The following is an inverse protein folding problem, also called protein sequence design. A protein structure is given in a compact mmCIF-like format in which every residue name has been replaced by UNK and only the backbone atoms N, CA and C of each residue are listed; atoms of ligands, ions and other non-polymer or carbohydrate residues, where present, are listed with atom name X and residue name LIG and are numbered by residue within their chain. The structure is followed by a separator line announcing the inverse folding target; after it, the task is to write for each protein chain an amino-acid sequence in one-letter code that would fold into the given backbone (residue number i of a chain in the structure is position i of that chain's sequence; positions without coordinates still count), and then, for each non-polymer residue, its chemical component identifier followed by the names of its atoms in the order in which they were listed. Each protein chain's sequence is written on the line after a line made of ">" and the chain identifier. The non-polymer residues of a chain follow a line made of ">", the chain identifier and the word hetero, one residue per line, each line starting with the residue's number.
data_IF_207995424127
#
_entry.id   IF_207995424127
#
_cell.length_a   1.000
_cell.length_b   1.000
_cell.length_c   1.000
_cell.angle_alpha   90.00
_cell.angle_beta   90.00
_cell.angle_gamma   90.00
#
_symmetry.space_group_name_H-M   'P 1'
#
loop_
_entity.id
_entity.type
_entity.pdbx_description
1 polymer ?
#
# COMPACT_ATOMS: atom_id res chain seq x y z
N UNK A 1 2.88 31.34 22.95
CA UNK A 1 4.01 31.38 22.11
C UNK A 1 4.71 29.99 21.85
N UNK A 2 4.10 28.71 20.69
CA UNK A 2 4.50 27.17 20.67
C UNK A 2 4.57 27.23 19.29
N UNK A 3 5.46 28.32 18.47
CA UNK A 3 5.74 27.76 17.46
C UNK A 3 6.78 26.89 16.97
N UNK A 4 6.39 25.83 16.74
CA UNK A 4 7.08 24.58 16.24
C UNK A 4 7.80 24.98 15.10
N UNK A 5 8.82 24.95 15.64
CA UNK A 5 9.96 25.44 14.19
C UNK A 5 9.60 23.61 13.46
N UNK A 6 8.99 23.48 12.50
CA UNK A 6 8.99 21.71 11.73
C UNK A 6 10.68 21.61 11.17
N UNK A 7 11.10 21.28 12.25
CA UNK A 7 12.42 20.42 12.28
C UNK A 7 12.86 20.23 10.61
N UNK A 8 13.18 21.09 9.92
CA UNK A 8 13.65 20.48 8.46
C UNK A 8 14.88 19.47 8.22
N UNK A 9 15.47 19.10 9.45
CA UNK A 9 16.23 18.45 9.69
C UNK A 9 16.12 16.44 10.27
N UNK A 10 14.67 16.73 10.42
CA UNK A 10 14.68 15.64 10.98
C UNK A 10 14.32 14.47 9.72
N UNK A 11 15.71 13.38 9.88
CA UNK A 11 15.85 12.12 9.46
C UNK A 11 14.92 11.37 8.66
N UNK A 12 13.80 11.26 9.56
CA UNK A 12 12.41 9.61 9.54
C UNK A 12 11.44 10.48 9.11
N UNK A 13 11.14 10.23 8.37
CA UNK A 13 10.04 10.17 6.76
C UNK A 13 8.63 9.48 6.67
N UNK A 14 7.89 9.73 7.36
CA UNK A 14 6.27 8.55 7.55
C UNK A 14 5.28 9.22 6.55
N UNK A 15 4.12 8.77 6.30
CA UNK A 15 3.13 9.21 5.24
C UNK A 15 3.47 9.58 4.35
N UNK A 16 4.83 9.16 3.30
CA UNK A 16 5.05 9.76 2.37
C UNK A 16 5.90 8.40 1.15
N UNK A 17 5.94 8.38 0.14
CA UNK A 17 6.50 7.51 -0.74
C UNK A 17 8.28 7.67 -0.37
N UNK A 18 8.83 6.80 -0.05
CA UNK A 18 10.70 7.31 0.29
C UNK A 18 11.22 6.28 -0.49
N UNK A 19 12.13 6.37 -1.63
CA UNK A 19 12.95 5.58 -1.88
C UNK A 19 14.60 5.71 -1.15
N UNK A 20 15.71 5.09 -1.84
CA UNK A 20 17.11 5.20 -2.07
C UNK A 20 17.11 5.69 -0.59
N UNK A 21 17.84 6.22 -0.08
CA UNK A 21 18.61 6.39 1.06
C UNK A 21 17.80 6.21 2.46
N UNK A 22 16.41 6.75 2.02
CA UNK A 22 15.18 6.55 2.85
C UNK A 22 14.55 4.97 3.16
N UNK A 23 14.86 4.29 2.12
CA UNK A 23 14.15 3.37 1.91
C UNK A 23 14.63 2.23 2.68
N UNK A 24 13.84 1.27 3.60
CA UNK A 24 14.55 0.32 4.03
C UNK A 24 14.21 -1.32 3.66
N UNK A 25 15.18 -2.32 3.27
CA UNK A 25 15.23 -3.19 2.92
C UNK A 25 14.74 -3.59 2.38
N UNK A 26 13.97 -4.62 2.07
CA UNK A 26 13.18 -5.04 1.03
C UNK A 26 13.88 -5.86 0.06
N UNK A 27 15.24 -6.04 -0.16
CA UNK A 27 16.03 -6.49 -1.32
C UNK A 27 15.73 -7.52 -1.99
N UNK A 28 14.78 -8.26 -0.86
CA UNK A 28 14.79 -10.12 -1.25
C UNK A 28 13.20 -9.93 -2.15
N UNK A 29 12.68 -8.91 -1.43
CA UNK A 29 11.37 -8.59 -2.07
C UNK A 29 11.42 -7.91 -3.94
N UNK A 30 12.84 -7.20 -3.80
CA UNK A 30 13.23 -6.24 -5.13
C UNK A 30 13.51 -7.52 -6.45
N UNK A 31 14.60 -8.18 -5.52
CA UNK A 31 14.84 -9.28 -6.28
C UNK A 31 14.10 -10.04 -6.64
N UNK A 32 12.77 -10.43 -6.30
CA UNK A 32 11.89 -11.51 -6.85
C UNK A 32 10.95 -10.86 -7.69
N UNK A 33 10.55 -9.30 -7.41
CA UNK A 33 10.10 -8.51 -8.18
C UNK A 33 10.75 -8.38 -9.69
N UNK A 34 11.98 -8.28 -9.73
CA UNK A 34 12.74 -8.28 -10.94
C UNK A 34 12.89 -9.52 -11.67
N UNK A 35 13.17 -10.48 -11.31
CA UNK A 35 13.60 -11.77 -11.75
C UNK A 35 11.73 -12.19 -12.46
N UNK A 36 10.99 -12.22 -11.92
CA UNK A 36 9.63 -12.53 -12.34
C UNK A 36 9.24 -11.76 -13.16
N UNK A 37 8.97 -10.18 -13.20
CA UNK A 37 9.45 -9.61 -14.09
C UNK A 37 10.07 -9.59 -15.53
N UNK A 38 11.72 -9.92 -15.32
CA UNK A 38 12.24 -9.82 -16.34
C UNK A 38 11.71 -11.40 -17.19
N UNK A 39 11.34 -11.98 -16.33
CA UNK A 39 10.52 -13.90 -17.27
C UNK A 39 9.32 -13.67 -17.67
N UNK A 40 8.43 -12.49 -17.79
CA UNK A 40 7.25 -11.71 -18.47
C UNK A 40 6.17 -12.36 -17.34
N UNK A 41 6.37 -12.29 -16.47
CA UNK A 41 5.33 -12.84 -15.74
C UNK A 41 4.71 -11.86 -14.39
N UNK A 42 3.70 -11.59 -14.65
CA UNK A 42 2.51 -10.42 -13.75
C UNK A 42 2.74 -10.73 -11.69
N UNK A 43 2.54 -10.08 -11.39
CA UNK A 43 2.66 -10.04 -10.01
C UNK A 43 1.43 -9.39 -9.17
N UNK A 44 0.96 -10.17 -8.15
CA UNK A 44 -0.18 -9.32 -7.06
C UNK A 44 0.58 -8.94 -6.07
N UNK A 45 0.99 -7.80 -5.36
CA UNK A 45 1.92 -7.45 -4.11
C UNK A 45 1.18 -7.13 -2.71
N UNK A 46 0.71 -7.60 -1.98
CA UNK A 46 -0.30 -7.42 -0.63
C UNK A 46 0.41 -7.59 0.45
N UNK A 47 -0.58 -6.29 1.42
CA UNK A 47 0.22 -6.79 2.74
C UNK A 47 -1.31 -5.63 3.11
N UNK A 48 -0.84 -5.56 4.68
CA UNK A 48 -1.74 -4.52 5.32
C UNK A 48 -1.35 -2.97 5.00
N UNK A 49 -2.16 -2.17 5.25
CA UNK A 49 -1.65 -0.70 5.25
C UNK A 49 -0.18 -0.41 5.82
N UNK A 50 0.47 0.50 5.21
CA UNK A 50 1.46 0.81 6.36
C UNK A 50 2.89 0.18 6.18
N UNK A 51 3.12 -1.20 5.20
CA UNK A 51 4.15 -2.10 5.17
C UNK A 51 5.06 -1.42 3.99
N UNK A 52 4.79 -0.44 3.12
CA UNK A 52 5.74 0.13 2.50
C UNK A 52 5.35 -0.60 1.28
N UNK A 53 4.40 -0.88 0.78
CA UNK A 53 4.21 -1.32 -0.97
C UNK A 53 4.54 -0.56 -1.86
N UNK A 54 3.51 0.94 -1.68
CA UNK A 54 4.23 2.05 -2.44
C UNK A 54 5.44 2.43 -2.74
N UNK A 55 6.48 2.38 -1.89
CA UNK A 55 7.66 2.90 -1.62
C UNK A 55 8.65 1.62 -2.25
N UNK A 56 7.97 0.26 -2.03
CA UNK A 56 8.57 -1.14 -2.97
C UNK A 56 8.48 -0.76 -4.20
N UNK A 57 7.53 -0.56 -4.65
CA UNK A 57 6.89 -0.21 -6.25
C UNK A 57 7.57 1.00 -6.61
N UNK A 58 7.94 2.09 -5.79
CA UNK A 58 8.59 3.28 -6.43
C UNK A 58 10.20 2.92 -6.07
N UNK A 59 10.68 2.22 -5.49
CA UNK A 59 12.43 1.98 -5.59
C UNK A 59 12.64 0.75 -6.47
N UNK A 60 11.41 0.02 -7.01
CA UNK A 60 11.68 -0.53 -8.16
C UNK A 60 11.89 -0.05 -9.54
N UNK A 61 10.86 0.98 -9.80
CA UNK A 61 10.93 2.00 -11.01
C UNK A 61 12.05 2.94 -10.49
N UNK A 62 12.49 3.39 -9.40
CA UNK A 62 13.58 4.22 -9.57
C UNK A 62 15.09 3.30 -9.83
N UNK A 63 15.12 1.93 -9.38
CA UNK A 63 16.17 1.00 -9.63
C UNK A 63 16.69 0.85 -11.03
N UNK A 64 15.25 0.01 -11.53
CA UNK A 64 15.43 -0.66 -12.72
C UNK A 64 15.00 0.57 -13.72
N UNK A 65 14.76 1.22 -13.81
CA UNK A 65 14.55 2.70 -14.86
C UNK A 65 15.33 2.24 -16.23
N UNK A 66 16.37 2.18 -16.26
CA UNK A 66 17.03 1.52 -17.64
C UNK A 66 17.31 0.48 -17.69
N UNK A 67 16.09 -0.75 -17.31
CA UNK A 67 15.78 -1.96 -17.30
C UNK A 67 14.46 -1.95 -18.14
N UNK A 68 13.49 -1.61 -17.42
CA UNK A 68 11.84 -1.89 -17.91
C UNK A 68 11.86 0.06 -18.18
N UNK A 69 10.53 0.31 -18.50
CA UNK A 69 9.43 1.20 -18.55
C UNK A 69 8.52 0.98 -17.28
N UNK A 70 8.40 2.01 -16.95
CA UNK A 70 7.15 1.62 -15.70
C UNK A 70 5.83 2.38 -15.56
N UNK A 71 4.70 2.01 -15.27
CA UNK A 71 3.71 3.20 -15.85
C UNK A 71 2.88 2.55 -14.55
N UNK A 72 2.81 3.50 -13.76
CA UNK A 72 1.89 3.60 -12.75
C UNK A 72 0.57 4.29 -12.75
N UNK A 73 -0.56 3.45 -12.08
CA UNK A 73 -1.86 3.76 -12.14
C UNK A 73 -2.49 3.57 -10.99
N UNK A 74 -2.82 4.66 -10.11
CA UNK A 74 -2.96 4.82 -8.54
C UNK A 74 -4.50 4.61 -9.05
N UNK A 75 -5.40 3.37 -8.80
CA UNK A 75 -6.60 3.87 -8.70
C UNK A 75 -7.20 4.15 -7.13
N UNK A 76 -6.71 4.78 -6.77
CA UNK A 76 -7.48 5.28 -5.32
C UNK A 76 -8.41 6.16 -5.98
N UNK A 77 -9.60 6.76 -5.37
CA UNK A 77 -10.11 7.87 -5.90
C UNK A 77 -10.57 7.99 -7.14
N UNK A 78 -10.56 6.96 -7.92
CA UNK A 78 -11.26 6.65 -9.12
C UNK A 78 -12.43 5.80 -9.20
N UNK A 79 -13.66 6.52 -9.69
CA UNK A 79 -14.72 5.82 -9.05
C UNK A 79 -15.81 5.94 -10.67
N UNK A 80 -15.47 5.72 -11.37
CA UNK A 80 -15.92 5.42 -12.79
C UNK A 80 -14.83 4.78 -13.65
N UNK A 81 -15.88 3.67 -14.92
CA UNK A 81 -15.00 3.21 -15.72
C UNK A 81 -14.21 3.84 -16.77
N UNK A 82 -15.06 5.13 -16.62
CA UNK A 82 -14.08 5.42 -18.05
C UNK A 82 -12.85 6.68 -17.78
N UNK A 83 -12.81 6.99 -16.05
CA UNK A 83 -11.84 7.89 -15.39
C UNK A 83 -10.65 7.08 -15.31
N UNK A 84 -10.78 5.69 -14.65
CA UNK A 84 -10.01 4.61 -15.24
C UNK A 84 -9.12 4.74 -16.62
N UNK A 85 -9.99 4.09 -17.57
CA UNK A 85 -9.66 4.42 -19.09
C UNK A 85 -8.58 5.32 -19.34
N UNK A 86 -8.87 7.11 -19.04
CA UNK A 86 -8.22 7.93 -19.34
C UNK A 86 -7.37 7.89 -18.62
N UNK A 87 -7.04 7.77 -17.26
CA UNK A 87 -5.94 7.63 -16.59
C UNK A 87 -4.92 6.66 -17.36
N UNK A 88 -5.15 5.35 -17.26
CA UNK A 88 -4.77 4.35 -17.87
C UNK A 88 -4.04 4.83 -18.73
N UNK A 89 -4.70 4.73 -20.29
CA UNK A 89 -4.18 5.26 -21.42
C UNK A 89 -3.45 7.02 -21.09
N UNK A 90 -3.35 7.41 -20.35
CA UNK A 90 -2.99 9.17 -20.36
C UNK A 90 -1.14 8.68 -19.41
N UNK A 91 -0.87 7.48 -18.78
CA UNK A 91 -0.20 6.80 -17.96
C UNK A 91 0.52 6.53 -19.10
N UNK A 92 0.23 5.57 -19.72
CA UNK A 92 0.92 4.68 -20.79
C UNK A 92 1.74 5.67 -21.97
N UNK A 93 0.75 6.55 -22.20
CA UNK A 93 1.16 7.38 -23.19
C UNK A 93 2.21 8.42 -22.91
N UNK A 94 2.06 8.51 -21.61
CA UNK A 94 3.28 9.74 -20.62
C UNK A 94 4.66 8.55 -20.98
N UNK A 95 4.73 7.45 -20.68
CA UNK A 95 5.69 6.17 -20.59
C UNK A 95 6.08 6.16 -22.04
N UNK A 96 5.50 6.24 -23.34
CA UNK A 96 5.50 5.88 -24.53
C UNK A 96 6.49 6.72 -25.01
N UNK A 97 6.11 8.17 -25.14
CA UNK A 97 6.24 9.27 -25.35
C UNK A 97 7.04 10.45 -24.58
N UNK A 98 6.65 10.41 -23.65
CA UNK A 98 7.57 11.39 -22.69
C UNK A 98 7.03 12.76 -22.08
N UNK A 99 7.54 13.52 -21.48
CA UNK A 99 6.99 14.67 -20.97
C UNK A 99 6.76 15.60 -22.15
N UNK A 100 7.24 16.01 -22.95
CA UNK A 100 7.95 16.79 -23.92
C UNK A 100 6.86 16.28 -25.56
N UNK A 101 5.77 15.33 -25.39
CA UNK A 101 4.65 15.08 -26.02
C UNK A 101 4.62 16.12 -27.52
N UNK A 102 6.16 15.57 -28.21
CA UNK A 102 6.41 16.63 -29.55
C UNK A 102 5.67 15.40 -30.28
N UNK A 103 3.99 15.79 -30.95
CA UNK A 103 3.43 15.02 -31.95
C UNK A 103 4.03 14.29 -32.53
N UNK A 104 4.27 13.21 -31.88
CA UNK A 104 4.94 12.22 -32.69
C UNK A 104 4.24 11.27 -33.80
N UNK A 105 4.58 11.96 -35.24
CA UNK A 105 4.22 10.93 -35.81
C UNK A 105 3.12 8.97 -36.23
N UNK A 106 3.28 8.88 -34.68
CA UNK A 106 2.91 7.57 -34.40
C UNK A 106 2.08 7.77 -33.01
N UNK A 107 1.32 8.92 -32.37
CA UNK A 107 -0.14 8.97 -31.62
C UNK A 107 -1.14 8.31 -31.95
N UNK A 108 -1.25 9.02 -33.50
CA UNK A 108 -2.32 8.60 -34.10
C UNK A 108 -2.64 7.14 -34.48
N UNK A 109 -1.54 6.69 -34.92
CA UNK A 109 -1.56 5.18 -34.84
C UNK A 109 -1.83 4.52 -33.56
N UNK A 110 -1.46 5.08 -32.50
CA UNK A 110 -1.33 4.27 -31.16
C UNK A 110 -3.07 4.47 -30.69
N UNK A 111 -4.04 5.45 -30.77
CA UNK A 111 -4.70 6.34 -30.59
C UNK A 111 -5.83 5.46 -31.54
N UNK A 112 -5.50 4.84 -32.73
CA UNK A 112 -6.66 4.49 -33.79
C UNK A 112 -7.44 3.59 -33.34
N UNK A 113 -8.67 3.22 -32.99
CA UNK A 113 -9.81 2.52 -32.83
C UNK A 113 -10.22 2.57 -30.91
N UNK A 114 -9.24 3.25 -30.08
CA UNK A 114 -9.54 3.13 -28.82
C UNK A 114 -10.88 4.06 -28.08
N UNK A 115 -10.90 4.83 -29.54
CA UNK A 115 -12.44 6.09 -29.22
C UNK A 115 -11.92 7.31 -28.25
N UNK A 116 -10.64 7.44 -28.38
CA UNK A 116 -9.86 7.93 -27.39
C UNK A 116 -9.42 9.58 -28.28
N UNK A 117 -9.26 10.89 -28.21
CA UNK A 117 -9.14 12.23 -28.79
C UNK A 117 -7.93 12.50 -27.85
N UNK A 118 -6.93 13.69 -28.90
CA UNK A 118 -5.69 13.88 -28.42
C UNK A 118 -6.17 15.52 -27.84
N UNK A 119 -5.77 15.82 -26.33
CA UNK A 119 -6.27 17.16 -26.26
C UNK A 119 -4.63 17.82 -25.92
N UNK A 120 -4.95 19.50 -25.38
CA UNK A 120 -3.96 19.76 -24.99
C UNK A 120 -4.47 20.07 -23.26
N UNK A 121 -3.83 19.41 -22.37
CA UNK A 121 -3.69 19.68 -21.34
C UNK A 121 -3.23 21.44 -20.49
N UNK A 122 -3.84 21.86 -19.65
CA UNK A 122 -3.59 23.04 -19.20
C UNK A 122 -2.17 23.45 -18.55
N UNK A 123 -1.35 22.55 -18.93
CA UNK A 123 0.09 22.57 -18.45
C UNK A 123 0.73 22.34 -19.59
N UNK A 124 -0.35 22.88 -20.96
CA UNK A 124 0.71 22.27 -22.57
C UNK A 124 1.23 21.18 -22.95
N UNK A 125 1.26 19.88 -22.18
CA UNK A 125 1.31 18.79 -22.14
C UNK A 125 -0.13 18.00 -23.32
N UNK A 126 0.64 17.06 -24.04
CA UNK A 126 -0.51 16.39 -24.88
C UNK A 126 -1.24 15.08 -23.73
N UNK A 127 -1.96 15.33 -23.69
CA UNK A 127 -2.97 13.80 -22.40
C UNK A 127 -4.46 13.60 -24.08
N UNK A 128 -5.11 12.55 -23.72
CA UNK A 128 -6.64 12.09 -24.48
C UNK A 128 -7.50 11.79 -23.12
N UNK A 129 -8.59 12.20 -24.04
CA UNK A 129 -9.79 12.00 -23.37
C UNK A 129 -10.74 10.98 -23.57
N UNK A 130 -11.79 10.40 -23.72
CA UNK A 130 -12.68 9.49 -23.91
C UNK A 130 -13.63 10.59 -25.00
N UNK A 131 -13.79 9.46 -26.31
CA UNK A 131 -14.77 10.85 -27.04
C UNK A 131 -15.88 11.29 -26.52
N UNK A 132 -16.96 12.13 -25.99
CA UNK A 132 -18.32 11.93 -25.90
C UNK A 132 -19.55 10.96 -26.11
N UNK A 133 -19.19 9.84 -26.27
CA UNK A 133 -19.89 8.57 -26.25
C UNK A 133 -19.20 6.98 -24.73
N UNK A 134 -20.49 6.76 -24.56
CA UNK A 134 -20.28 5.50 -23.92
C UNK A 134 -18.67 4.43 -24.64
N UNK A 135 -18.00 4.00 -24.18
CA UNK A 135 -16.98 3.38 -24.46
C UNK A 135 -17.44 1.91 -25.48
N UNK A 136 -17.18 1.34 -26.72
CA UNK A 136 -18.03 -0.05 -27.09
C UNK A 136 -16.76 -0.72 -26.49
N UNK A 137 -16.94 -2.57 -26.27
CA UNK A 137 -16.32 -3.08 -26.36
C UNK A 137 -14.86 -3.26 -26.50
N UNK A 138 -14.68 -3.13 -28.39
CA UNK A 138 -13.87 -3.07 -28.97
C UNK A 138 -12.76 -1.37 -28.68
N UNK A 139 -13.55 -0.33 -28.34
CA UNK A 139 -12.74 0.39 -27.58
C UNK A 139 -11.58 -0.01 -26.29
N UNK A 140 -12.62 -0.62 -25.56
CA UNK A 140 -12.53 -0.98 -24.22
C UNK A 140 -11.15 -1.74 -24.54
N UNK A 141 -10.70 -2.81 -25.54
CA UNK A 141 -9.88 -3.49 -25.80
C UNK A 141 -8.87 -3.14 -26.36
N UNK A 142 -9.13 -2.17 -27.07
CA UNK A 142 -7.78 -1.04 -27.64
C UNK A 142 -6.94 -0.50 -26.68
N UNK A 143 -7.85 0.20 -25.74
CA UNK A 143 -7.17 0.75 -24.58
C UNK A 143 -6.70 -0.02 -23.73
N UNK A 144 -6.60 -1.21 -23.20
CA UNK A 144 -6.08 -2.25 -22.54
C UNK A 144 -5.00 -2.26 -23.24
N UNK A 145 -4.41 -2.52 -24.41
CA UNK A 145 -3.72 -3.04 -25.25
C UNK A 145 -2.87 -1.71 -25.53
N UNK A 146 -3.10 -0.71 -25.01
CA UNK A 146 -1.63 0.25 -25.40
C UNK A 146 -0.55 -0.01 -24.77
N UNK A 147 -0.55 -0.82 -23.30
CA UNK A 147 0.63 -1.01 -23.18
C UNK A 147 1.50 -2.16 -23.58
N UNK A 148 0.69 -2.74 -24.38
CA UNK A 148 1.95 -3.76 -25.00
C UNK A 148 2.32 -2.73 -26.27
N UNK A 149 1.01 -2.09 -26.72
CA UNK A 149 1.71 -1.26 -28.33
C UNK A 149 2.94 -0.50 -27.69
N UNK A 150 2.56 0.45 -26.74
CA UNK A 150 3.84 1.32 -26.18
C UNK A 150 4.97 0.77 -25.68
N UNK A 151 5.01 -0.57 -25.58
CA UNK A 151 6.16 -1.42 -25.08
C UNK A 151 7.06 -1.91 -26.19
N UNK A 152 6.29 -2.25 -27.78
CA UNK A 152 6.53 -2.93 -28.94
C UNK A 152 7.16 -1.62 -29.29
N UNK A 153 6.55 -0.44 -29.41
CA UNK A 153 7.10 1.02 -29.93
C UNK A 153 8.57 1.12 -29.21
N UNK A 154 8.33 0.79 -28.34
CA UNK A 154 9.77 1.27 -27.43
C UNK A 154 10.89 0.52 -27.42
N UNK A 155 10.55 -0.89 -27.55
CA UNK A 155 11.03 -2.36 -27.93
C UNK A 155 12.16 -1.91 -26.29
N UNK A 156 11.03 -1.99 -25.36
CA UNK A 156 11.37 -2.17 -24.29
C UNK A 156 10.11 -2.80 -23.32
N UNK A 157 10.62 -3.34 -22.31
CA UNK A 157 9.37 -4.31 -21.74
C UNK A 157 8.55 -2.78 -20.58
N UNK A 158 7.48 -2.73 -20.55
CA UNK A 158 6.35 -2.15 -19.89
C UNK A 158 5.96 -2.81 -18.52
N UNK A 159 6.17 -2.14 -17.59
CA UNK A 159 5.96 -2.36 -16.30
C UNK A 159 4.91 -1.87 -15.47
N UNK A 160 3.49 -2.25 -15.71
CA UNK A 160 2.10 -1.87 -15.69
C UNK A 160 2.06 -1.51 -13.86
N UNK A 161 1.77 -0.85 -13.10
CA UNK A 161 1.96 -1.00 -11.78
C UNK A 161 0.61 -0.35 -11.87
N UNK A 162 -0.45 -1.34 -11.09
CA UNK A 162 -1.78 -0.96 -10.91
C UNK A 162 -1.99 -0.73 -9.20
N UNK A 163 -1.75 0.54 -8.74
CA UNK A 163 -2.22 0.42 -7.03
C UNK A 163 -3.19 0.88 -6.72
N UNK A 164 -3.45 0.30 -5.33
CA UNK A 164 -5.10 0.00 -4.90
C UNK A 164 -6.10 -0.46 -5.77
N UNK A 165 -5.34 -1.90 -6.29
CA UNK A 165 -6.32 -2.60 -7.40
C UNK A 165 -7.37 -2.86 -6.77
N UNK A 166 -7.22 -3.28 -5.80
CA UNK A 166 -9.31 -3.95 -5.06
C UNK A 166 -10.27 -2.48 -5.53
N UNK A 167 -9.61 -1.25 -5.34
CA UNK A 167 -10.93 -0.29 -6.03
C UNK A 167 -11.66 -0.36 -7.50
N UNK A 168 -10.77 -1.66 -8.31
CA UNK A 168 -11.43 -1.67 -9.14
C UNK A 168 -13.45 -2.42 -9.14
N UNK A 169 -13.24 -3.05 -8.20
CA UNK A 169 -14.54 -3.46 -7.80
C UNK A 169 -15.32 -2.21 -7.61
N UNK A 170 -15.42 -1.00 -7.25
CA UNK A 170 -16.29 -0.16 -7.14
C UNK A 170 -16.72 0.57 -8.55
N UNK A 171 -16.14 0.31 -9.73
CA UNK A 171 -16.69 1.10 -10.09
C UNK A 171 -16.23 0.35 -11.97
N UNK A 172 -15.68 -0.82 -11.78
CA UNK A 172 -16.11 -1.92 -12.97
C UNK A 172 -16.26 -3.32 -12.81
N UNK A 173 -16.03 -3.98 -11.65
CA UNK A 173 -16.44 -4.83 -10.84
C UNK A 173 -15.82 -6.41 -11.88
N UNK A 174 -16.78 -7.03 -11.67
CA UNK A 174 -16.19 -8.51 -12.41
C UNK A 174 -16.25 -8.20 -14.09
N UNK A 175 -16.79 -7.70 -14.51
CA UNK A 175 -17.08 -7.36 -15.90
C UNK A 175 -15.72 -6.90 -16.67
N UNK A 176 -15.06 -5.67 -15.86
CA UNK A 176 -13.80 -4.89 -16.20
C UNK A 176 -12.89 -5.79 -16.07
N UNK A 177 -12.63 -6.71 -15.23
CA UNK A 177 -11.72 -7.36 -14.63
C UNK A 177 -11.36 -8.49 -15.69
N UNK A 178 -12.54 -9.04 -16.01
CA UNK A 178 -12.49 -10.22 -16.75
C UNK A 178 -12.28 -9.54 -18.41
N UNK A 179 -12.49 -8.69 -18.83
CA UNK A 179 -12.24 -7.63 -19.62
C UNK A 179 -10.64 -7.43 -19.60
N UNK A 180 -9.49 -7.12 -18.64
CA UNK A 180 -8.60 -6.81 -18.66
C UNK A 180 -7.53 -8.14 -17.99
N UNK A 181 -8.34 -9.33 -18.13
CA UNK A 181 -7.53 -10.50 -17.94
C UNK A 181 -7.57 -11.21 -19.12
N UNK A 182 -8.35 -11.06 -20.07
CA UNK A 182 -8.65 -11.22 -21.81
C UNK A 182 -7.69 -10.81 -22.28
N UNK A 183 -7.55 -9.42 -22.39
CA UNK A 183 -6.48 -8.71 -22.90
C UNK A 183 -5.08 -8.66 -22.21
N UNK A 184 -5.00 -8.70 -21.34
CA UNK A 184 -3.38 -8.53 -20.21
C UNK A 184 -2.49 -9.97 -20.64
N UNK A 185 -2.91 -11.40 -20.44
CA UNK A 185 -2.68 -12.42 -21.01
C UNK A 185 -2.22 -12.76 -22.13
N UNK A 186 -2.24 -12.14 -23.01
CA UNK A 186 -1.97 -12.20 -24.82
C UNK A 186 -1.40 -11.12 -24.59
N UNK A 187 -0.51 -10.45 -24.06
CA UNK A 187 0.78 -9.66 -24.02
C UNK A 187 2.12 -10.47 -23.44
N UNK A 188 2.97 -9.60 -24.61
CA UNK A 188 4.27 -10.18 -24.53
C UNK A 188 5.45 -9.37 -24.29
N UNK A 189 5.10 -8.41 -24.11
CA UNK A 189 5.99 -6.97 -23.70
C UNK A 189 6.00 -5.98 -22.82
N UNK A 190 4.32 -6.62 -22.36
CA UNK A 190 3.98 -5.53 -20.80
C UNK A 190 3.37 -6.68 -19.63
N UNK A 191 3.89 -6.70 -18.49
CA UNK A 191 3.59 -7.41 -17.77
C UNK A 191 3.20 -5.79 -16.24
N UNK A 192 2.13 -7.22 -15.68
CA UNK A 192 1.38 -6.18 -14.49
C UNK A 192 1.86 -6.24 -12.94
N UNK A 193 2.01 -5.46 -12.69
CA UNK A 193 2.03 -5.60 -11.24
C UNK A 193 1.04 -5.40 -10.66
N UNK A 194 0.37 -5.58 -9.65
CA UNK A 194 -1.04 -5.31 -9.07
C UNK A 194 -0.89 -5.17 -7.59
N UNK A 195 -1.17 -4.59 -6.91
CA UNK A 195 -0.68 -3.73 -5.55
C UNK A 195 -2.50 -3.71 -4.64
N UNK A 196 -2.07 -4.06 -3.85
CA UNK A 196 -3.30 -3.44 -2.58
C UNK A 196 -3.49 -3.60 -1.04
N UNK A 197 -4.01 -2.94 -0.36
CA UNK A 197 -4.58 -3.08 1.35
C UNK A 197 -4.99 -4.12 1.10
N UNK A 198 -6.20 -4.16 0.77
CA UNK A 198 -7.40 -5.17 1.25
C UNK A 198 -6.96 -6.70 0.95
N UNK A 199 -6.43 -7.47 1.67
CA UNK A 199 -5.63 -8.82 1.50
C UNK A 199 -7.22 -9.55 1.05
N UNK A 200 -8.15 -10.11 1.65
CA UNK A 200 -9.08 -10.80 1.34
C UNK A 200 -10.00 -10.16 -0.18
N UNK A 201 -10.14 -9.05 -0.39
CA UNK A 201 -10.43 -8.73 -2.02
C UNK A 201 -9.45 -8.89 -2.59
N UNK A 202 -8.14 -8.94 -2.54
CA UNK A 202 -7.14 -9.20 -4.01
C UNK A 202 -7.25 -10.80 -3.65
N UNK A 203 -7.14 -11.85 -2.85
CA UNK A 203 -7.21 -12.93 -2.50
C UNK A 203 -8.42 -13.96 -2.91
N UNK A 204 -9.67 -13.07 -3.02
CA UNK A 204 -11.10 -13.35 -3.95
C UNK A 204 -10.80 -13.06 -5.72
N UNK A 205 -9.73 -11.86 -5.86
CA UNK A 205 -9.73 -11.72 -7.36
C UNK A 205 -8.58 -12.48 -7.93
N UNK A 206 -7.44 -13.22 -7.05
CA UNK A 206 -6.20 -13.73 -7.90
C UNK A 206 -5.93 -15.48 -7.51
N UNK A 207 -6.74 -15.48 -6.39
CA UNK A 207 -6.34 -16.76 -5.64
C UNK A 207 -7.88 -17.84 -5.33
N UNK A 208 -9.05 -17.46 -5.72
CA UNK A 208 -10.09 -17.79 -5.33
C UNK A 208 -10.99 -18.53 -7.06
N UNK A 209 -10.90 -20.02 -6.89
CA UNK A 209 -10.92 -20.53 -8.30
C UNK A 209 -11.95 -19.50 -9.04
N UNK A 210 -12.90 -18.79 -8.75
CA UNK A 210 -14.27 -17.89 -9.73
C UNK A 210 -13.11 -16.83 -9.83
N UNK A 211 -12.31 -16.43 -9.51
CA UNK A 211 -11.56 -15.01 -9.40
C UNK A 211 -11.74 -14.71 -11.10
N UNK A 212 -11.25 -14.11 -10.99
CA UNK A 212 -11.21 -13.27 -12.72
C UNK A 212 -9.76 -12.99 -12.97
N UNK A 213 -8.67 -13.08 -11.93
CA UNK A 213 -7.73 -13.03 -12.37
C UNK A 213 -7.01 -14.74 -11.81
N UNK A 214 -7.64 -15.73 -11.39
CA UNK A 214 -7.10 -16.59 -10.45
C UNK A 214 -6.15 -17.63 -11.69
N UNK A 215 -4.75 -17.84 -10.66
CA UNK A 215 -3.67 -17.64 -11.91
C UNK A 215 -2.55 -16.61 -12.65
N UNK A 216 -3.05 -15.62 -12.67
CA UNK A 216 -2.69 -14.87 -13.57
C UNK A 216 -1.23 -14.47 -12.87
N UNK A 217 -1.38 -13.79 -11.55
CA UNK A 217 -0.29 -13.64 -11.47
C UNK A 217 0.27 -14.03 -10.20
N UNK A 218 1.45 -14.05 -9.71
CA UNK A 218 2.36 -14.42 -8.82
C UNK A 218 1.92 -13.66 -7.58
N UNK A 219 1.82 -14.19 -6.64
CA UNK A 219 1.38 -13.78 -4.96
C UNK A 219 2.81 -13.87 -4.23
N UNK A 220 2.28 -12.35 -4.39
CA UNK A 220 4.02 -11.80 -3.16
C UNK A 220 3.64 -11.37 -2.05
N UNK A 221 3.57 -11.73 -0.74
CA UNK A 221 3.33 -11.29 0.48
C UNK A 221 4.25 -10.35 1.36
N UNK A 222 4.14 -8.83 1.13
CA UNK A 222 4.95 -7.91 2.46
C UNK A 222 4.98 -8.07 3.72
N UNK A 223 5.84 -9.20 4.68
CA UNK A 223 5.39 -9.34 5.65
C UNK A 223 5.69 -8.20 6.35
N UNK A 224 5.56 -7.94 8.17
CA UNK A 224 6.47 -7.35 9.03
C UNK A 224 7.96 -7.23 9.00
N UNK A 225 8.63 -5.98 8.90
CA UNK A 225 10.34 -6.03 8.56
C UNK A 225 11.07 -6.85 10.02
N UNK A 226 12.11 -7.63 9.46
CA UNK A 226 13.27 -7.62 10.64
C UNK A 226 13.17 -6.74 11.90
N UNK A 227 13.00 -6.96 13.02
CA UNK A 227 13.11 -6.46 14.09
C UNK A 227 14.45 -5.26 14.41
N UNK A 228 15.89 -6.38 14.23
CA UNK A 228 17.08 -6.13 13.23
C UNK A 228 17.34 -5.14 12.96
N UNK A 229 16.56 -5.60 11.46
CA UNK A 229 16.87 -4.45 9.85
C UNK A 229 16.22 -2.87 10.92
N UNK A 230 14.99 -3.06 11.53
CA UNK A 230 14.66 -1.45 11.62
C UNK A 230 15.40 -1.09 12.67
N UNK A 231 16.15 -0.93 13.60
CA UNK A 231 17.11 -1.25 14.84
C UNK A 231 18.03 -0.86 13.98
N UNK A 232 18.75 -1.13 13.57
CA UNK A 232 19.80 -1.17 12.58
C UNK A 232 19.65 0.44 11.48
N UNK A 233 18.91 0.16 11.10
CA UNK A 233 17.82 1.57 10.33
C UNK A 233 18.25 2.65 11.16
N UNK A 234 17.32 2.96 12.40
CA UNK A 234 16.75 3.77 13.09
C UNK A 234 18.14 4.21 13.34
N UNK A 235 19.23 3.79 14.22
CA UNK A 235 20.49 4.03 14.61
C UNK A 235 21.34 4.58 13.39
N UNK A 236 21.48 4.43 12.22
CA UNK A 236 21.80 4.51 10.83
C UNK A 236 21.57 6.15 10.48
N UNK A 237 19.97 6.51 10.90
CA UNK A 237 19.30 7.49 11.01
C UNK A 237 19.51 8.55 11.70
N UNK A 238 19.81 8.12 12.69
CA UNK A 238 20.18 9.15 14.14
C UNK A 238 21.67 9.59 14.03
N UNK A 239 22.62 8.14 13.21
CA UNK A 239 23.89 9.02 13.12
C UNK A 239 24.10 9.70 12.20
N UNK A 240 23.26 9.60 11.03
CA UNK A 240 23.37 10.21 9.50
C UNK A 240 23.21 11.72 10.09
N UNK A 241 22.42 11.99 10.98
CA UNK A 241 21.72 13.38 11.14
C UNK A 241 22.53 13.98 12.00
N UNK A 242 23.34 13.17 12.74
CA UNK A 242 24.48 13.98 13.69
C UNK A 242 24.06 13.60 15.28
N UNK A 243 23.36 12.64 15.23
CA UNK A 243 22.81 12.54 16.98
C UNK A 243 22.58 10.93 17.50
N UNK A 244 22.38 10.67 18.47
CA UNK A 244 22.98 9.04 18.68
C UNK A 244 21.20 8.71 19.03
N UNK A 245 21.39 7.54 19.35
CA UNK A 245 20.23 6.46 20.38
C UNK A 245 20.93 5.14 20.47
N UNK A 246 20.88 4.92 21.80
CA UNK A 246 21.17 3.22 22.23
C UNK A 246 20.40 2.17 21.18
N UNK A 247 21.19 1.09 21.24
CA UNK A 247 19.95 0.14 20.36
C UNK A 247 18.84 -0.88 21.38
N UNK A 248 19.35 -0.13 22.55
CA UNK A 248 17.82 -0.56 23.54
C UNK A 248 16.70 0.51 23.48
N UNK A 249 16.60 1.41 23.49
CA UNK A 249 15.53 2.82 22.81
C UNK A 249 15.46 2.24 21.89
N UNK A 250 16.10 2.25 20.70
CA UNK A 250 15.60 1.63 18.71
C UNK A 250 14.89 0.61 18.90
N UNK A 251 15.10 -0.44 19.89
CA UNK A 251 14.03 -1.80 19.77
C UNK A 251 12.57 -1.43 20.46
N UNK A 252 12.78 -0.52 21.53
CA UNK A 252 11.71 -0.27 22.12
C UNK A 252 10.92 0.11 21.49
N UNK A 253 11.01 1.04 20.30
CA UNK A 253 10.12 1.54 19.55
C UNK A 253 9.78 0.94 18.16
N UNK A 254 10.54 -0.50 17.88
CA UNK A 254 10.13 -1.42 16.92
C UNK A 254 9.56 -2.11 17.37
N UNK A 255 9.45 -2.34 18.58
CA UNK A 255 8.52 -3.52 19.21
C UNK A 255 7.41 -3.08 19.53
N UNK A 256 6.88 -1.69 19.88
CA UNK A 256 6.16 -1.05 19.60
C UNK A 256 5.59 -0.83 18.20
N UNK A 257 6.33 -0.40 17.26
CA UNK A 257 5.83 -0.57 15.79
C UNK A 257 5.46 -1.79 15.05
N UNK A 258 6.11 -2.96 16.17
CA UNK A 258 5.58 -4.45 15.48
C UNK A 258 6.10 -4.81 13.92
N UNK A 259 7.31 -4.04 13.32
CA UNK A 259 7.51 -4.15 12.41
C UNK A 259 6.99 -3.60 11.45
N UNK A 260 6.08 -2.63 11.50
CA UNK A 260 5.61 -1.74 10.25
C UNK A 260 6.65 -0.56 9.68
N UNK A 261 7.18 -0.78 8.76
CA UNK A 261 8.11 0.40 8.60
C UNK A 261 7.57 1.98 8.82
N UNK A 262 6.26 2.06 8.65
CA UNK A 262 5.92 3.54 8.83
C UNK A 262 5.82 3.76 10.27
N UNK A 263 5.47 2.89 11.15
CA UNK A 263 5.20 3.37 12.57
C UNK A 263 6.52 3.13 13.46
N UNK A 264 7.72 2.37 13.00
CA UNK A 264 8.94 2.58 13.40
C UNK A 264 9.65 3.90 13.05
N UNK A 265 9.26 4.14 11.52
CA UNK A 265 9.80 5.79 11.65
C UNK A 265 8.57 6.59 12.07
N UNK A 266 7.41 6.68 12.17
CA UNK A 266 7.12 7.56 12.93
C UNK A 266 7.30 8.00 14.16
N UNK A 267 7.36 6.60 15.03
CA UNK A 267 7.74 6.37 16.65
C UNK A 267 9.33 7.16 16.67
N UNK A 268 10.16 6.72 15.62
CA UNK A 268 11.68 7.33 15.52
C UNK A 268 11.73 9.07 15.75
N UNK A 269 10.76 9.55 14.50
CA UNK A 269 10.58 10.70 14.04
C UNK A 269 9.89 11.61 15.53
N UNK A 270 8.99 11.30 16.13
CA UNK A 270 8.78 11.73 17.54
C UNK A 270 10.35 11.87 18.37
N UNK A 271 10.41 10.33 18.66
CA UNK A 271 11.86 10.64 19.22
C UNK A 271 13.10 11.61 18.97
N UNK A 272 13.46 11.66 17.50
CA UNK A 272 13.98 12.61 16.98
C UNK A 272 13.78 14.31 17.64
N UNK A 273 12.52 14.31 17.87
CA UNK A 273 12.50 15.93 17.53
C UNK A 273 12.20 15.97 19.18
N UNK A 274 11.86 14.81 20.00
CA UNK A 274 12.33 15.53 21.41
C UNK A 274 14.10 14.89 21.95
N UNK A 275 14.56 14.57 21.08
CA UNK A 275 15.97 14.47 21.77
C UNK A 275 16.71 13.60 20.66
N UNK A 276 17.87 14.42 20.35
CA UNK A 276 18.57 13.91 19.08
C UNK A 276 20.11 13.23 19.87
N UNK A 277 19.99 13.18 20.93
CA UNK A 277 21.17 12.57 21.74
C UNK A 277 21.33 11.79 22.79
N UNK A 278 21.64 10.32 22.75
CA UNK A 278 21.30 9.49 23.91
C UNK A 278 19.76 9.96 24.28
N UNK A 279 18.79 9.79 23.69
CA UNK A 279 17.13 9.97 24.63
C UNK A 279 17.58 8.96 25.74
N UNK A 280 16.59 9.25 26.72
CA UNK A 280 16.39 8.57 28.12
C UNK A 280 14.99 7.76 27.95
N UNK A 281 15.07 6.57 28.45
CA UNK A 281 13.91 5.84 29.05
C UNK A 281 12.97 6.71 28.96
N UNK A 282 12.42 7.91 29.65
CA UNK A 282 11.10 8.24 29.63
C UNK A 282 10.77 9.06 28.59
N UNK A 283 12.16 10.06 27.76
CA UNK A 283 11.71 10.24 26.24
C UNK A 283 11.13 9.72 25.27
N UNK A 284 12.12 7.86 25.01
CA UNK A 284 11.21 6.85 24.70
C UNK A 284 9.48 6.85 24.66
N UNK A 285 9.46 6.70 26.10
CA UNK A 285 7.84 6.54 26.25
C UNK A 285 7.26 7.71 26.17
N UNK A 286 7.52 9.12 26.33
CA UNK A 286 6.94 10.19 25.69
C UNK A 286 6.81 10.70 24.26
N UNK A 287 7.69 9.77 23.45
CA UNK A 287 7.44 10.08 22.00
C UNK A 287 6.87 8.76 21.78
N UNK A 288 6.49 7.88 22.07
CA UNK A 288 5.46 6.74 21.80
C UNK A 288 3.79 7.14 22.72
N UNK A 289 4.07 8.04 23.56
CA UNK A 289 2.81 9.03 23.90
C UNK A 289 2.21 9.80 23.30
N UNK A 290 3.35 10.19 22.57
CA UNK A 290 2.79 11.63 21.28
C UNK A 290 2.37 11.34 19.99
N UNK A 291 3.24 9.97 19.95
CA UNK A 291 2.74 9.11 17.76
C UNK A 291 1.49 8.94 18.58
N UNK A 292 0.83 8.24 19.55
CA UNK A 292 -0.49 7.97 19.96
C UNK A 292 -1.50 9.12 19.87
N UNK A 293 -1.42 9.80 20.50
CA UNK A 293 -1.95 11.27 20.88
C UNK A 293 -2.45 11.54 18.99
N UNK A 294 -1.66 12.13 18.51
CA UNK A 294 -1.61 12.13 17.22
C UNK A 294 -2.32 11.55 15.98
N UNK A 295 -2.42 9.80 16.43
CA UNK A 295 -3.54 8.98 15.80
C UNK A 295 -4.77 8.50 16.75
N UNK A 296 -5.21 9.29 18.02
CA UNK A 296 -6.19 9.24 18.69
C UNK A 296 -6.87 9.60 17.71
N UNK A 297 -7.51 10.78 17.20
CA UNK A 297 -8.35 11.15 16.70
C UNK A 297 -9.34 10.20 15.45
N UNK A 298 -8.21 9.49 15.11
CA UNK A 298 -8.44 8.94 13.76
C UNK A 298 -8.78 7.26 14.51
N UNK A 299 -8.80 7.04 15.69
CA UNK A 299 -8.41 5.70 16.68
C UNK A 299 -9.84 5.97 16.90
N UNK A 300 -10.16 6.99 17.71
CA UNK A 300 -11.39 7.94 17.84
C UNK A 300 -12.44 7.46 16.73
N UNK A 301 -12.37 7.81 15.76
CA UNK A 301 -13.27 7.94 14.72
C UNK A 301 -13.82 6.16 14.19
N UNK A 302 -12.50 5.76 13.96
CA UNK A 302 -12.96 4.14 13.56
C UNK A 302 -13.67 3.41 15.06
N UNK A 303 -13.50 3.72 16.76
CA UNK A 303 -14.10 3.16 17.53
C UNK A 303 -15.54 3.33 17.35
N UNK A 304 -15.93 4.87 17.06
CA UNK A 304 -17.17 5.23 17.14
C UNK A 304 -17.99 4.82 15.98
N UNK A 305 -17.49 4.13 14.82
CA UNK A 305 -17.92 3.39 13.65
C UNK A 305 -17.96 2.10 14.17
N UNK A 306 -17.95 1.26 15.26
CA UNK A 306 -18.30 0.45 15.87
C UNK A 306 -19.66 0.16 16.37
N UNK A 307 -20.69 -0.13 16.30
CA UNK A 307 -21.91 -0.01 16.92
C UNK A 307 -22.10 -1.01 17.54
N UNK A 308 -21.32 -2.47 17.09
CA UNK A 308 -21.85 -3.50 18.09
C UNK A 308 -20.96 -3.26 19.34
N UNK A 309 -22.07 -3.69 20.49
CA UNK A 309 -21.07 -3.70 21.66
C UNK A 309 -19.95 -5.14 21.79
N UNK A 310 -20.94 -6.13 21.04
CA UNK A 310 -19.79 -7.08 21.26
C UNK A 310 -18.28 -7.47 19.93
N UNK A 311 -18.59 -6.79 18.90
CA UNK A 311 -17.38 -6.19 18.57
C UNK A 311 -16.11 -5.16 19.04
N UNK A 312 -16.67 -4.45 19.98
CA UNK A 312 -16.35 -3.57 20.85
C UNK A 312 -15.60 -3.99 22.41
N UNK A 313 -16.37 -5.05 22.39
CA UNK A 313 -15.50 -5.84 23.54
C UNK A 313 -14.53 -7.20 23.41
N UNK A 314 -15.16 -7.58 22.38
CA UNK A 314 -13.76 -8.37 21.28
C UNK A 314 -12.68 -7.80 21.16
N UNK A 315 -12.19 -6.33 20.19
CA UNK A 315 -11.31 -5.94 20.42
C UNK A 315 -10.62 -5.43 21.32
N UNK A 316 -11.23 -5.11 22.32
CA UNK A 316 -10.59 -4.96 23.62
C UNK A 316 -9.25 -6.23 24.43
N UNK A 317 -10.51 -6.90 24.36
CA UNK A 317 -10.19 -8.44 24.49
C UNK A 317 -8.85 -8.71 23.76
N UNK A 318 -8.61 -8.74 22.83
CA UNK A 318 -7.49 -9.07 21.81
C UNK A 318 -6.71 -8.27 22.17
N UNK A 319 -6.46 -6.28 22.20
CA UNK A 319 -6.24 -5.99 22.65
C UNK A 319 -4.96 -6.30 23.52
N UNK A 320 -5.73 -6.65 24.92
CA UNK A 320 -5.14 -6.88 26.31
C UNK A 320 -4.34 -8.52 26.02
N UNK A 321 -4.74 -9.16 25.07
CA UNK A 321 -4.23 -10.81 24.89
C UNK A 321 -2.99 -11.16 24.13
N UNK A 322 -2.10 -11.83 24.43
CA UNK A 322 -1.10 -12.40 23.30
C UNK A 322 -1.06 -13.58 22.76
N UNK A 323 -2.45 -14.15 23.62
CA UNK A 323 -2.78 -15.81 23.19
C UNK A 323 -3.81 -16.18 22.21
N UNK A 324 -4.45 -17.28 22.38
CA UNK A 324 -5.68 -17.76 21.25
C UNK A 324 -6.52 -16.78 21.44
N UNK A 325 -7.72 -16.22 20.89
CA UNK A 325 -8.61 -15.31 20.97
C UNK A 325 -9.69 -16.02 20.70
N UNK A 326 -9.63 -17.32 20.26
CA UNK A 326 -10.70 -18.06 20.09
C UNK A 326 -11.27 -19.61 21.48
N UNK A 327 -10.10 -19.41 22.12
CA UNK A 327 -10.82 -20.78 23.30
C UNK A 327 -11.33 -20.22 24.03
N UNK A 328 -11.76 -21.33 24.88
CA UNK A 328 -12.64 -21.38 26.19
C UNK A 328 -12.18 -20.03 26.96
N UNK A 329 -11.13 -20.57 27.59
CA UNK A 329 -10.16 -19.61 28.53
C UNK A 329 -10.59 -18.11 28.01
N UNK A 330 -10.23 -17.72 26.56
CA UNK A 330 -10.34 -16.30 26.70
C UNK A 330 -11.78 -15.77 26.37
N UNK A 331 -12.75 -16.50 26.11
CA UNK A 331 -14.15 -16.14 25.73
C UNK A 331 -14.57 -16.12 27.48
N UNK A 332 -14.39 -17.07 28.27
CA UNK A 332 -14.96 -16.71 30.03
C UNK A 332 -14.13 -15.62 30.56
N UNK A 333 -12.75 -15.52 30.10
CA UNK A 333 -12.12 -14.23 30.84
C UNK A 333 -12.82 -13.29 30.34
N UNK A 334 -13.09 -12.92 29.41
CA UNK A 334 -13.46 -11.17 28.48
C UNK A 334 -14.93 -11.42 28.17
N UNK A 335 -15.67 -12.78 29.41
CA UNK A 335 -17.19 -12.31 29.09
C UNK A 335 -18.16 -12.12 28.19
N UNK A 336 -17.46 -13.19 26.91
CA UNK A 336 -17.71 -13.53 25.81
C UNK A 336 -19.03 -14.49 25.70
N UNK A 337 -19.69 -14.22 24.71
CA UNK A 337 -20.70 -15.16 24.75
C UNK A 337 -20.65 -16.83 24.27
N UNK A 338 -19.84 -17.07 22.98
CA UNK A 338 -19.47 -18.48 22.74
C UNK A 338 -18.45 -18.50 21.68
N UNK A 339 -17.49 -19.68 21.33
CA UNK A 339 -17.00 -20.02 20.25
C UNK A 339 -17.77 -19.24 18.77
N UNK A 340 -18.65 -19.61 18.40
CA UNK A 340 -19.23 -19.16 17.20
C UNK A 340 -19.33 -17.47 17.24
N UNK A 341 -19.94 -16.90 18.16
CA UNK A 341 -20.26 -15.61 18.42
C UNK A 341 -19.11 -15.09 18.22
N UNK A 342 -17.99 -15.51 18.83
CA UNK A 342 -16.34 -14.71 18.89
C UNK A 342 -16.24 -15.05 16.99
N UNK A 343 -16.41 -15.91 16.54
CA UNK A 343 -15.88 -16.37 15.36
C UNK A 343 -16.78 -15.47 14.00
N UNK A 344 -17.62 -15.11 14.46
CA UNK A 344 -18.49 -14.26 13.63
C UNK A 344 -18.24 -12.81 13.50
N UNK A 345 -17.72 -12.26 14.99
CA UNK A 345 -17.52 -10.97 15.10
C UNK A 345 -16.06 -10.86 13.91
N UNK A 346 -15.05 -12.18 15.16
CA UNK A 346 -13.83 -11.45 13.88
C UNK A 346 -14.01 -11.62 12.34
N UNK A 347 -14.63 -12.77 11.59
CA UNK A 347 -14.97 -12.31 10.46
C UNK A 347 -15.76 -11.30 9.84
N UNK A 348 -16.14 -10.79 10.68
CA UNK A 348 -16.57 -9.13 10.28
C UNK A 348 -15.71 -8.09 10.82
N UNK A 349 -15.04 -8.41 11.78
CA UNK A 349 -13.95 -7.27 11.61
C UNK A 349 -12.75 -7.45 10.72
N UNK A 350 -12.19 -8.68 10.47
CA UNK A 350 -11.58 -9.35 9.27
C UNK A 350 -11.65 -8.35 8.21
N UNK A 351 -13.36 -8.80 7.55
CA UNK A 351 -13.42 -8.04 6.59
C UNK A 351 -13.60 -6.36 6.49
N UNK A 352 -13.35 -6.05 7.60
CA UNK A 352 -13.35 -4.60 7.60
C UNK A 352 -11.81 -3.70 7.67
N UNK A 353 -11.05 -5.11 7.74
CA UNK A 353 -9.47 -5.10 7.69
C UNK A 353 -8.71 -4.40 9.60
N UNK A 354 -9.86 -4.65 9.83
CA UNK A 354 -9.65 -4.35 11.50
C UNK A 354 -8.85 -5.21 12.93
N UNK A 355 -9.27 -6.62 12.38
CA UNK A 355 -8.55 -7.36 12.64
C UNK A 355 -7.58 -8.27 11.24
N UNK A 356 -6.79 -9.51 11.24
CA UNK A 356 -6.19 -10.38 10.74
C UNK A 356 -6.06 -11.67 11.45
N UNK A 357 -6.59 -12.50 11.38
CA UNK A 357 -6.33 -14.41 12.14
C UNK A 357 -6.70 -13.83 13.69
N UNK A 358 -7.19 -12.93 13.84
CA UNK A 358 -7.62 -12.73 15.66
C UNK A 358 -6.72 -11.55 16.16
N UNK A 359 -5.89 -11.09 15.44
CA UNK A 359 -4.77 -10.24 15.74
C UNK A 359 -5.45 -8.23 15.38
N UNK A 360 -5.38 -7.54 16.19
CA UNK A 360 -5.07 -6.21 15.21
C UNK A 360 -4.46 -5.79 14.53
N UNK A 361 -4.50 -5.44 13.01
CA UNK A 361 -3.51 -4.97 12.23
C UNK A 361 -3.05 -3.90 12.67
N UNK A 362 -3.27 -2.90 13.16
CA UNK A 362 -2.62 -1.59 13.44
C UNK A 362 -2.27 -1.70 14.93
N UNK A 363 -0.80 -1.64 15.31
CA UNK A 363 -0.10 -2.01 16.65
C UNK A 363 -0.79 -0.82 17.19
N UNK A 364 -0.41 0.81 17.05
CA UNK A 364 -0.28 1.61 17.20
C UNK A 364 -2.17 1.78 17.89
N UNK A 365 -3.34 1.28 17.13
CA UNK A 365 -4.31 1.29 17.38
C UNK A 365 -4.99 -0.13 18.80
N UNK A 366 -3.99 -0.69 18.50
CA UNK A 366 -3.96 -1.82 19.65
C UNK A 366 -3.64 -1.34 20.72
N UNK A 367 -2.74 -0.55 20.96
CA UNK A 367 -2.03 0.00 22.17
C UNK A 367 -3.32 1.21 22.31
N UNK A 368 -3.65 1.85 21.56
CA UNK A 368 -4.67 2.74 21.96
C UNK A 368 -6.05 2.00 23.09
N UNK A 369 -6.38 1.25 22.34
CA UNK A 369 -7.41 0.47 22.63
C UNK A 369 -7.04 -0.39 24.54
N UNK A 370 -5.47 -1.05 24.28
CA UNK A 370 -5.39 -0.73 25.74
C UNK A 370 -5.27 0.06 26.80
N UNK A 371 -4.93 1.81 26.14
CA UNK A 371 -5.02 3.04 27.32
C UNK A 371 -6.55 2.88 27.42
N UNK A 372 -7.48 2.26 26.40
CA UNK A 372 -8.87 3.02 26.87
C UNK A 372 -9.74 2.03 27.80
N UNK A 373 -9.24 0.75 27.99
CA UNK A 373 -9.30 -0.15 28.82
C UNK A 373 -8.41 -0.29 30.43
N UNK A 374 -8.00 0.84 30.78
CA UNK A 374 -7.05 1.16 32.01
C UNK A 374 -5.81 1.51 32.29
N UNK A 375 -5.25 2.35 33.06
CA UNK A 375 -3.88 2.64 33.16
C UNK A 375 -2.67 1.33 32.66
N UNK A 376 -2.19 1.48 31.96
CA UNK A 376 -1.13 0.71 31.20
C UNK A 376 0.37 1.80 31.60
N UNK A 377 0.42 1.15 32.65
CA UNK A 377 2.01 1.98 33.27
C UNK A 377 2.86 1.17 32.62
#
# INVERSE_FOLDING_TARGET
>A
MIGGMTDMNNPFKYGVIVTGKDFVDREKELDELVREIGSGKSIVVYSNRRMGKSSLLAELAREYRNEFIFVTVDLYGITEKRLFLEVFSNAVLRATYGRAGRFASGLWELLRGTGLRAVITDKGSVGVELIEREPRPSDLNEMLDLAEKGARKRRKRFVVIFDEFQETSSFGGVPLLKSMRARFQTHKDAVYVFSGSKRHVLHNIFEEHEGAFFKFAKPLELRPMPASILIDFIVRQFKRAGGTIDRRAAKRLVDVGKGFPYYSQQLAHELYSISKDSPSEKQVEEAIGSALEHQSPAFSYVWDSIKSPLQRMYLKAVAEETGSVIGSEFIEKHGLKSRSHVQRVQTQLDARGLTEAGKIVDPLFALWLRRLSGPVF
#
